data_IF_936211062187
#
_entry.id   IF_936211062187
#
_cell.length_a   1.000
_cell.length_b   1.000
_cell.length_c   1.000
_cell.angle_alpha   90.00
_cell.angle_beta   90.00
_cell.angle_gamma   90.00
#
_symmetry.space_group_name_H-M   'P 1'
#
loop_
_entity.id
_entity.type
_entity.pdbx_description
1 polymer ?
#
# COMPACT_ATOMS: atom_id res chain seq x y z
N UNK A 1 6.13 -7.55 -0.38
CA UNK A 1 5.37 -6.36 -1.65
C UNK A 1 5.85 -5.45 -1.91
N UNK A 2 6.01 -5.07 -3.35
CA UNK A 2 5.96 -3.71 -3.37
C UNK A 2 5.37 -3.37 -4.53
N UNK A 3 4.40 -2.29 -4.17
CA UNK A 3 3.34 -1.10 -5.14
C UNK A 3 3.53 0.17 -5.21
N UNK A 4 3.40 0.56 -6.42
CA UNK A 4 4.01 1.89 -6.91
C UNK A 4 2.67 2.65 -8.01
N UNK A 5 2.14 3.68 -7.36
CA UNK A 5 1.11 4.12 -8.65
C UNK A 5 1.54 5.05 -9.19
N UNK A 6 1.54 4.76 -10.53
CA UNK A 6 2.37 4.92 -12.20
C UNK A 6 1.49 6.08 -12.75
N UNK A 7 0.25 6.53 -12.01
CA UNK A 7 -0.69 7.34 -12.83
C UNK A 7 -0.38 9.08 -11.76
N UNK A 8 -1.17 9.85 -12.48
CA UNK A 8 -1.38 11.04 -11.76
C UNK A 8 -2.81 11.08 -10.92
N UNK A 9 -3.30 10.47 -11.01
CA UNK A 9 -4.80 10.33 -10.42
C UNK A 9 -4.43 9.48 -8.66
N UNK A 10 -5.37 9.67 -7.79
CA UNK A 10 -5.12 8.47 -6.92
C UNK A 10 -5.85 7.25 -7.29
N UNK A 11 -4.63 6.24 -6.44
CA UNK A 11 -5.92 5.05 -6.48
C UNK A 11 -6.03 3.70 -5.30
N UNK A 12 -7.09 2.96 -5.20
CA UNK A 12 -6.99 2.25 -4.37
C UNK A 12 -6.79 1.11 -4.28
N UNK A 13 -6.39 0.53 -3.64
CA UNK A 13 -5.24 -1.08 -4.14
C UNK A 13 -5.92 -1.86 -2.19
N UNK A 14 -6.87 -3.01 -2.96
CA UNK A 14 -7.53 -4.01 -2.03
C UNK A 14 -6.44 -5.03 -1.79
N UNK A 15 -5.93 -5.12 -0.13
CA UNK A 15 -5.12 -5.97 -0.27
C UNK A 15 -5.91 -7.28 0.35
N UNK A 16 -5.24 -7.96 0.56
CA UNK A 16 -6.00 -9.56 1.41
C UNK A 16 -5.65 -9.54 2.66
N UNK A 17 -7.70 -9.84 2.97
CA UNK A 17 -7.94 -9.27 4.63
C UNK A 17 -7.55 -10.07 5.10
N UNK A 18 -6.76 -11.67 5.10
CA UNK A 18 -6.56 -12.39 5.63
C UNK A 18 -4.82 -12.50 6.26
N UNK A 19 -4.65 -11.34 5.40
CA UNK A 19 -2.75 -11.39 5.95
C UNK A 19 -2.70 -9.68 6.26
N UNK A 20 -1.98 -9.76 7.70
CA UNK A 20 -1.57 -8.56 8.27
C UNK A 20 -0.47 -7.92 7.22
N UNK A 21 0.33 -6.90 7.25
CA UNK A 21 0.76 -5.81 6.54
C UNK A 21 1.03 -4.71 7.20
N UNK A 22 2.25 -4.70 7.49
CA UNK A 22 3.67 -3.86 7.56
C UNK A 22 3.83 -3.04 6.68
N UNK A 23 3.88 -1.73 6.96
CA UNK A 23 4.66 -0.86 6.07
C UNK A 23 6.01 -0.42 6.41
N UNK A 24 6.99 -1.23 5.67
CA UNK A 24 8.31 -0.88 5.90
C UNK A 24 8.94 0.54 5.82
N UNK A 25 8.60 1.59 5.11
CA UNK A 25 8.52 3.17 5.26
C UNK A 25 8.29 3.76 6.13
N UNK A 26 7.41 3.49 6.90
CA UNK A 26 6.30 4.29 8.21
C UNK A 26 6.37 3.41 9.10
N UNK A 27 6.45 2.08 9.02
CA UNK A 27 6.55 0.84 10.34
C UNK A 27 5.21 0.84 10.85
N UNK A 28 4.24 1.41 10.33
CA UNK A 28 2.63 0.96 10.62
C UNK A 28 1.81 -0.35 9.97
N UNK A 29 1.13 -0.90 10.62
CA UNK A 29 -0.13 -1.67 9.92
C UNK A 29 -0.77 -1.26 8.73
N UNK A 30 -0.80 -1.65 8.03
CA UNK A 30 -1.83 -1.10 6.71
C UNK A 30 -3.12 -2.04 7.15
N UNK A 31 -4.29 -1.28 6.73
CA UNK A 31 -5.63 -1.75 6.50
C UNK A 31 -6.06 -2.44 5.34
N UNK A 32 -7.04 -3.28 4.92
CA UNK A 32 -7.40 -3.56 3.89
C UNK A 32 -7.25 -3.03 2.52
N UNK A 33 -7.45 -1.97 2.83
CA UNK A 33 -7.52 -1.00 1.48
C UNK A 33 -6.38 0.20 1.90
N UNK A 34 -5.99 0.31 0.92
CA UNK A 34 -4.43 1.00 0.74
C UNK A 34 -4.78 2.07 -0.66
N UNK A 35 -4.80 3.55 0.03
CA UNK A 35 -4.90 4.55 -1.13
C UNK A 35 -3.31 5.34 -1.22
N UNK A 36 -3.11 5.38 -2.45
CA UNK A 36 -1.81 5.54 -2.81
C UNK A 36 -1.91 7.26 -3.74
N UNK A 37 -1.30 7.86 -3.22
CA UNK A 37 -1.32 9.56 -4.24
C UNK A 37 -0.57 9.09 -5.44
N UNK A 38 -0.40 10.15 -6.40
CA UNK A 38 0.00 10.18 -7.62
C UNK A 38 1.81 9.81 -7.38
N UNK A 39 2.35 8.75 -7.92
CA UNK A 39 3.42 8.30 -8.35
C UNK A 39 4.00 8.10 -6.70
N UNK A 40 2.75 7.75 -6.13
CA UNK A 40 3.65 7.26 -3.97
C UNK A 40 3.73 5.59 -4.78
N UNK A 41 4.77 5.71 -3.71
CA UNK A 41 5.26 4.17 -3.42
C UNK A 41 5.05 3.66 -2.03
N UNK A 42 5.00 2.46 -2.10
CA UNK A 42 4.79 1.87 -0.49
C UNK A 42 5.68 0.14 -0.58
N UNK A 43 6.37 0.16 0.56
CA UNK A 43 6.94 -1.54 0.67
C UNK A 43 6.19 -1.91 1.50
N UNK A 44 5.19 -3.06 1.48
CA UNK A 44 4.51 -4.10 2.73
C UNK A 44 5.77 -5.50 3.24
N UNK A 45 5.66 -5.49 4.24
CA UNK A 45 6.01 -6.70 4.25
C UNK A 45 4.90 -7.41 4.77
N UNK A 46 4.70 -8.66 5.07
CA UNK A 46 3.56 -9.67 5.38
C UNK A 46 4.59 -10.35 6.83
#
# INVERSE_FOLDING_TARGET
>A
MFLMNFTEEQQNISLDSEASYENMLTGQQVSEQLQLDPYEYVILKK
#
